data_IF_816887760304
#
_entry.id   IF_816887760304
#
_cell.length_a   1.000
_cell.length_b   1.000
_cell.length_c   1.000
_cell.angle_alpha   90.00
_cell.angle_beta   90.00
_cell.angle_gamma   90.00
#
_symmetry.space_group_name_H-M   'P 1'
#
loop_
_entity.id
_entity.type
_entity.pdbx_description
1 polymer ?
#
# COMPACT_ATOMS: atom_id res chain seq x y z
N UNK A 1 7.89 37.34 3.89
CA UNK A 1 6.65 36.97 3.35
C UNK A 1 5.93 37.18 4.85
N UNK A 2 4.67 37.41 3.96
CA UNK A 2 3.49 37.58 5.37
C UNK A 2 2.45 36.58 4.85
N UNK A 3 2.20 36.25 6.23
CA UNK A 3 0.89 34.76 6.14
C UNK A 3 -0.27 35.65 7.25
N UNK A 4 -1.62 35.52 6.81
CA UNK A 4 -2.51 35.75 7.69
C UNK A 4 -3.27 34.52 8.17
N UNK A 5 -3.71 34.61 9.09
CA UNK A 5 -3.66 32.83 10.05
C UNK A 5 -5.16 33.74 10.37
N UNK A 6 -6.29 33.03 10.28
CA UNK A 6 -8.34 33.05 10.68
C UNK A 6 -8.23 32.48 12.17
N UNK A 7 -8.21 32.69 13.34
CA UNK A 7 -8.53 31.44 14.21
C UNK A 7 -7.45 31.78 14.97
N UNK A 8 -7.75 32.11 16.38
CA UNK A 8 -6.73 31.85 17.48
C UNK A 8 -6.68 30.89 17.58
N UNK A 9 -6.78 29.35 17.47
CA UNK A 9 -6.74 28.07 17.85
C UNK A 9 -5.27 27.19 18.47
N UNK A 10 -5.54 26.47 18.77
CA UNK A 10 -4.20 25.78 19.60
C UNK A 10 -3.45 25.08 18.00
N UNK A 11 -3.96 24.88 16.83
CA UNK A 11 -3.23 24.60 15.59
C UNK A 11 -2.68 26.22 14.86
N UNK A 12 -2.97 27.17 14.79
CA UNK A 12 -2.48 28.23 14.76
C UNK A 12 -0.97 28.46 15.77
N UNK A 13 -1.38 28.45 17.11
CA UNK A 13 0.16 28.35 17.86
C UNK A 13 1.09 27.07 17.36
N UNK A 14 0.69 25.74 17.41
CA UNK A 14 1.84 24.76 16.48
C UNK A 14 2.46 25.84 15.33
N UNK A 15 1.64 26.06 14.67
CA UNK A 15 1.89 26.84 13.16
C UNK A 15 2.78 27.50 13.47
N UNK A 16 2.71 28.56 14.04
CA UNK A 16 3.48 30.12 14.28
C UNK A 16 4.36 29.60 14.80
N UNK A 17 4.59 28.45 15.57
CA UNK A 17 5.87 27.89 16.74
C UNK A 17 6.84 27.07 15.55
N UNK A 18 6.55 26.73 13.94
CA UNK A 18 6.89 26.24 13.25
C UNK A 18 7.57 26.54 12.34
N UNK A 19 7.02 27.57 11.83
CA UNK A 19 6.93 28.17 10.52
C UNK A 19 8.67 29.04 9.92
N UNK A 20 9.29 29.32 9.41
CA UNK A 20 10.31 29.58 9.20
C UNK A 20 10.60 31.07 10.09
N UNK A 21 11.86 31.78 10.31
CA UNK A 21 11.53 32.86 10.62
C UNK A 21 11.44 34.19 10.27
N UNK A 22 11.75 34.35 8.89
CA UNK A 22 11.12 35.45 7.88
C UNK A 22 9.78 35.69 7.38
N UNK A 23 9.26 35.67 8.58
CA UNK A 23 7.38 35.40 8.03
C UNK A 23 6.92 36.06 9.24
N UNK A 24 6.38 37.33 8.22
CA UNK A 24 5.09 38.26 9.10
C UNK A 24 4.20 37.35 9.58
N UNK A 25 3.38 37.50 10.28
CA UNK A 25 2.80 36.66 10.92
C UNK A 25 1.52 37.59 11.64
N UNK A 26 0.15 37.95 10.64
CA UNK A 26 -1.19 38.27 11.53
C UNK A 26 -2.21 37.21 12.01
N UNK A 27 -2.56 37.27 13.12
CA UNK A 27 -3.59 36.71 13.93
C UNK A 27 -4.97 37.07 13.74
N UNK A 28 -6.03 36.58 13.07
CA UNK A 28 -7.23 37.18 13.07
C UNK A 28 -8.14 36.58 14.38
N UNK A 29 -8.68 37.25 15.35
CA UNK A 29 -9.88 36.18 16.08
C UNK A 29 -11.22 37.45 16.20
N UNK A 30 -12.69 36.54 16.46
CA UNK A 30 -12.96 37.63 16.89
C UNK A 30 -13.19 37.96 18.28
N UNK A 31 -12.56 36.72 19.33
CA UNK A 31 -12.95 37.04 20.46
C UNK A 31 -11.67 37.41 20.99
N UNK A 32 -11.69 38.81 21.78
CA UNK A 32 -10.48 39.14 22.23
C UNK A 32 -9.67 38.71 23.57
N UNK A 33 -10.83 37.40 24.29
CA UNK A 33 -9.70 36.93 25.31
C UNK A 33 -9.36 36.14 24.92
N UNK A 34 -9.07 35.20 23.74
CA UNK A 34 -8.23 34.48 23.28
C UNK A 34 -7.05 35.17 22.70
N UNK A 35 -7.82 36.08 21.83
CA UNK A 35 -6.62 36.80 21.26
C UNK A 35 -5.41 37.15 22.81
N UNK A 36 -5.68 38.36 23.53
CA UNK A 36 -5.02 38.26 24.96
C UNK A 36 -4.27 36.89 25.21
N UNK A 37 -4.78 36.09 25.39
CA UNK A 37 -3.91 34.78 25.92
C UNK A 37 -3.49 33.82 25.02
N UNK A 38 -3.64 34.22 23.35
CA UNK A 38 -2.85 33.38 22.25
C UNK A 38 -1.36 34.13 22.51
N UNK A 39 -0.07 33.45 22.84
CA UNK A 39 0.71 33.11 23.46
C UNK A 39 1.57 32.77 22.46
N UNK A 40 2.59 32.94 21.38
CA UNK A 40 3.82 32.04 20.67
C UNK A 40 5.07 32.37 20.87
N UNK A 41 6.06 31.40 20.96
CA UNK A 41 7.37 31.91 20.81
C UNK A 41 8.22 33.14 19.34
N UNK A 42 7.21 33.57 19.15
CA UNK A 42 7.49 34.46 18.31
C UNK A 42 6.50 35.84 18.06
N UNK A 43 7.22 36.41 17.80
CA UNK A 43 6.11 38.44 17.56
C UNK A 43 5.00 37.98 16.46
N UNK A 44 4.05 38.43 16.60
CA UNK A 44 2.84 38.22 15.93
C UNK A 44 1.85 39.64 15.72
N UNK A 45 1.82 40.04 15.09
CA UNK A 45 0.52 41.45 14.76
C UNK A 45 -1.50 40.70 14.93
N UNK A 46 -2.05 40.88 16.09
CA UNK A 46 -3.26 40.85 16.61
C UNK A 46 -4.08 41.36 16.03
N UNK A 47 -5.59 40.83 15.34
CA UNK A 47 -6.71 41.58 15.09
C UNK A 47 -7.20 40.84 15.64
N UNK A 48 -8.34 41.63 16.62
CA UNK A 48 -9.83 41.35 16.76
C UNK A 48 -10.82 41.92 15.57
N UNK A 49 -11.38 40.60 15.63
CA UNK A 49 -12.90 41.37 14.67
C UNK A 49 -12.77 40.25 13.88
N UNK A 50 -13.96 40.17 13.20
CA UNK A 50 -14.71 39.09 12.04
C UNK A 50 -14.11 38.91 10.52
N UNK A 51 -13.50 37.67 10.64
CA UNK A 51 -12.34 37.58 9.24
C UNK A 51 -12.87 37.30 7.90
N UNK A 52 -14.32 37.49 7.87
CA UNK A 52 -14.97 37.95 7.01
C UNK A 52 -15.36 39.12 6.26
N UNK A 53 -14.62 40.05 7.39
CA UNK A 53 -14.27 41.41 6.93
C UNK A 53 -13.10 42.07 6.23
N UNK A 54 -13.33 42.96 5.13
CA UNK A 54 -12.78 43.23 4.34
C UNK A 54 -12.18 44.54 5.06
N UNK A 55 -12.53 44.83 5.73
CA UNK A 55 -12.07 46.12 6.97
C UNK A 55 -11.06 45.33 7.76
N UNK A 56 -11.06 44.33 8.32
CA UNK A 56 -10.46 43.89 9.63
C UNK A 56 -8.96 43.02 8.72
N UNK A 57 -8.90 42.57 7.36
CA UNK A 57 -8.35 41.60 6.70
C UNK A 57 -7.38 42.92 5.66
N UNK A 58 -7.98 43.95 6.09
CA UNK A 58 -6.99 44.85 5.27
C UNK A 58 -6.10 45.54 6.37
N UNK A 59 -6.87 45.78 7.41
CA UNK A 59 -5.34 45.96 8.30
C UNK A 59 -4.78 45.17 8.84
N UNK A 60 -4.81 43.88 8.45
CA UNK A 60 -4.12 42.39 8.85
C UNK A 60 -3.25 42.42 7.64
N UNK A 61 -3.20 43.24 6.83
CA UNK A 61 -2.16 43.57 5.40
C UNK A 61 -2.63 42.43 4.18
N UNK A 62 -3.88 42.09 3.65
CA UNK A 62 -4.29 41.37 2.86
C UNK A 62 -3.75 41.42 1.56
N UNK A 63 -3.54 42.35 1.10
CA UNK A 63 -3.41 42.77 -0.51
C UNK A 63 -2.03 43.01 -0.32
N UNK A 64 -1.12 42.96 0.66
CA UNK A 64 0.20 42.27 0.42
C UNK A 64 1.01 40.48 1.22
N UNK A 65 -0.05 40.21 1.25
CA UNK A 65 -0.04 38.86 1.45
C UNK A 65 0.11 37.53 0.83
N UNK A 66 1.49 36.48 1.17
CA UNK A 66 1.45 35.46 0.17
C UNK A 66 0.75 34.63 0.47
N UNK A 67 0.75 34.23 1.96
CA UNK A 67 -0.39 33.08 2.66
C UNK A 67 -1.93 33.39 3.22
N UNK A 68 -2.95 32.77 2.78
CA UNK A 68 -4.02 33.16 4.13
C UNK A 68 -4.48 31.35 4.62
N UNK A 69 -4.54 31.38 5.66
CA UNK A 69 -4.61 29.91 6.50
C UNK A 69 -5.50 30.47 7.33
N UNK A 70 -6.97 29.55 7.18
CA UNK A 70 -8.41 29.27 7.81
C UNK A 70 -8.42 28.11 8.65
N UNK A 71 -8.21 28.85 9.79
CA UNK A 71 -8.47 27.83 11.51
C UNK A 71 -9.78 27.83 11.90
N UNK A 72 -10.76 28.17 11.69
CA UNK A 72 -11.87 28.60 12.44
C UNK A 72 -12.45 27.32 12.86
N UNK A 73 -13.48 27.19 13.29
CA UNK A 73 -14.73 26.12 13.71
C UNK A 73 -15.89 25.87 12.43
N UNK A 74 -15.70 27.34 12.05
CA UNK A 74 -16.96 27.21 10.79
C UNK A 74 -16.52 26.89 9.39
N UNK A 75 -16.82 26.17 8.51
CA UNK A 75 -16.27 26.49 7.27
C UNK A 75 -16.78 26.96 6.27
N UNK A 76 -18.34 27.57 6.76
CA UNK A 76 -18.58 28.69 6.00
C UNK A 76 -17.94 30.01 5.96
N UNK A 77 -17.37 30.14 7.15
CA UNK A 77 -16.40 31.68 7.55
C UNK A 77 -14.77 31.38 6.65
N UNK A 78 -14.46 30.32 6.77
CA UNK A 78 -12.93 29.95 6.37
C UNK A 78 -13.27 29.75 4.90
N UNK A 79 -14.29 29.49 4.07
CA UNK A 79 -14.67 29.28 2.53
C UNK A 79 -15.14 30.81 2.11
N UNK A 80 -15.32 31.65 2.88
CA UNK A 80 -16.09 33.20 2.67
C UNK A 80 -14.24 33.83 2.52
N UNK A 81 -13.50 33.61 3.79
CA UNK A 81 -12.23 34.86 3.69
C UNK A 81 -11.42 33.89 3.08
N UNK A 82 -11.29 32.51 2.06
CA UNK A 82 -10.72 32.40 0.88
C UNK A 82 -11.02 32.76 -0.45
N UNK A 83 -12.16 32.85 -0.29
CA UNK A 83 -12.80 33.79 -1.04
C UNK A 83 -12.75 34.88 -1.98
N UNK A 84 -12.49 35.88 -0.70
CA UNK A 84 -12.04 37.30 -0.39
C UNK A 84 -10.24 37.67 -0.99
N UNK A 85 -9.84 36.49 0.36
CA UNK A 85 -8.25 36.38 -0.20
C UNK A 85 -7.95 35.67 -1.80
N UNK A 86 -8.65 35.00 -2.53
CA UNK A 86 -8.44 34.75 -4.14
C UNK A 86 -8.83 36.01 -4.75
N UNK A 87 -9.63 36.35 -4.80
CA UNK A 87 -9.98 38.33 -5.38
C UNK A 87 -8.60 39.06 -5.15
N UNK A 88 -7.77 38.76 -3.93
CA UNK A 88 -6.71 39.50 -3.48
C UNK A 88 -5.82 39.21 -4.70
N UNK A 89 -5.63 37.85 -5.15
CA UNK A 89 -4.34 37.32 -5.96
C UNK A 89 -3.78 36.81 -5.20
N UNK A 90 -3.67 35.98 -4.22
CA UNK A 90 -3.11 35.29 -3.08
C UNK A 90 -2.99 33.85 -3.85
N UNK A 91 -2.08 33.32 -3.66
CA UNK A 91 -1.68 31.83 -4.58
C UNK A 91 -1.63 30.78 -3.42
N UNK A 92 -1.19 31.31 -2.59
CA UNK A 92 -1.05 30.34 -1.07
C UNK A 92 -2.48 29.93 -0.45
N UNK A 93 -3.28 29.63 -0.37
CA UNK A 93 -4.57 29.47 0.55
C UNK A 93 -4.67 28.02 1.05
N UNK A 94 -5.37 28.50 2.10
CA UNK A 94 -5.16 26.36 2.57
C UNK A 94 -5.87 26.60 4.04
N UNK A 95 -7.17 25.70 4.30
CA UNK A 95 -7.99 25.32 5.16
C UNK A 95 -7.93 24.38 6.50
N UNK A 96 -8.58 24.40 7.56
CA UNK A 96 -8.79 22.80 7.91
C UNK A 96 -10.05 23.23 7.66
N UNK A 97 -10.04 21.17 7.46
CA UNK A 97 -11.64 20.87 7.27
C UNK A 97 -12.44 20.56 8.37
N UNK A 98 -13.77 20.97 8.84
CA UNK A 98 -14.60 20.74 10.24
C UNK A 98 -15.69 19.75 9.68
N UNK A 99 -16.26 19.81 8.89
CA UNK A 99 -17.52 19.30 8.27
C UNK A 99 -16.85 18.65 6.90
N UNK A 100 -16.72 17.54 6.65
CA UNK A 100 -16.61 17.09 5.86
C UNK A 100 -17.86 16.55 4.08
N UNK A 101 -18.95 17.48 4.50
CA UNK A 101 -19.86 17.76 3.33
C UNK A 101 -19.29 19.05 2.89
N UNK A 102 -18.56 19.94 3.32
CA UNK A 102 -17.69 20.95 2.40
C UNK A 102 -16.93 20.94 1.58
N UNK A 103 -16.28 19.42 1.58
CA UNK A 103 -14.85 19.16 0.90
C UNK A 103 -15.19 19.93 -0.79
N UNK A 104 -16.41 19.89 -1.09
CA UNK A 104 -16.49 19.73 -3.02
C UNK A 104 -16.52 21.39 -2.88
N UNK A 105 -17.01 22.24 -2.04
CA UNK A 105 -16.55 23.93 -2.12
C UNK A 105 -15.26 23.84 -2.05
N UNK A 106 -14.90 23.71 -1.28
CA UNK A 106 -13.03 23.69 -0.80
C UNK A 106 -12.47 23.64 -2.58
N UNK A 107 -12.64 21.83 -3.08
CA UNK A 107 -12.48 21.67 -3.81
C UNK A 107 -12.64 22.91 -5.54
N UNK A 108 -13.47 23.53 -5.61
CA UNK A 108 -14.22 24.01 -6.33
C UNK A 108 -13.01 25.85 -6.49
N UNK A 109 -12.67 25.84 -4.37
CA UNK A 109 -11.89 26.84 -5.01
C UNK A 109 -10.54 27.10 -5.21
N UNK A 110 -9.77 25.68 -5.60
CA UNK A 110 -8.57 24.86 -5.67
C UNK A 110 -7.53 25.52 -4.38
N UNK A 111 -8.03 25.26 -2.92
CA UNK A 111 -7.03 25.56 -2.05
C UNK A 111 -6.69 24.30 -1.35
N UNK A 112 -5.44 24.32 -0.70
CA UNK A 112 -4.89 23.16 -0.02
C UNK A 112 -5.52 23.01 1.40
N UNK A 113 -6.54 21.42 1.68
CA UNK A 113 -7.35 21.30 2.22
C UNK A 113 -6.53 20.46 3.22
N UNK A 114 -6.81 20.59 4.47
CA UNK A 114 -6.02 19.68 5.73
C UNK A 114 -7.28 19.05 6.39
N UNK A 115 -7.25 17.80 6.15
CA UNK A 115 -8.39 16.82 7.30
C UNK A 115 -7.52 16.46 8.56
N UNK A 116 -7.77 16.75 9.43
CA UNK A 116 -8.20 16.45 10.89
C UNK A 116 -8.17 14.96 11.34
N UNK A 117 -9.21 14.22 10.52
CA UNK A 117 -9.57 13.18 10.88
C UNK A 117 -8.61 11.67 10.06
N UNK A 118 -8.44 12.50 9.07
CA UNK A 118 -7.51 11.42 8.53
C UNK A 118 -6.06 11.53 8.50
N UNK A 119 -5.98 12.91 9.13
CA UNK A 119 -4.00 13.03 9.99
C UNK A 119 -3.96 12.03 10.99
N UNK A 120 -5.36 11.98 12.26
CA UNK A 120 -5.35 10.98 13.23
C UNK A 120 -5.28 9.93 13.24
N UNK A 121 -6.54 9.67 12.12
CA UNK A 121 -6.59 8.22 11.53
C UNK A 121 -5.45 7.16 11.44
N UNK A 122 -4.61 8.18 10.68
CA UNK A 122 -3.02 7.60 9.59
C UNK A 122 -2.15 7.08 10.97
N UNK A 123 -2.03 8.61 12.27
CA UNK A 123 -1.20 8.08 13.30
C UNK A 123 -1.73 7.04 13.72
N UNK A 124 -2.69 7.09 14.46
CA UNK A 124 -3.21 5.71 15.47
C UNK A 124 -3.56 4.74 15.00
N UNK A 125 -3.44 4.22 13.45
CA UNK A 125 -3.25 3.48 12.75
C UNK A 125 -1.92 2.55 12.94
N UNK A 126 -0.71 3.67 12.41
CA UNK A 126 0.84 3.79 12.61
C UNK A 126 0.98 3.12 13.97
N UNK A 127 0.44 3.96 15.37
CA UNK A 127 0.48 2.62 16.76
C UNK A 127 -0.25 1.43 16.50
N UNK A 128 -1.42 1.04 15.94
CA UNK A 128 -2.00 -0.16 16.25
C UNK A 128 -1.09 -1.16 15.47
N UNK A 129 -0.58 -0.34 14.27
CA UNK A 129 0.21 -1.79 13.48
C UNK A 129 1.45 -0.95 12.83
N UNK A 130 2.61 -0.89 13.75
CA UNK A 130 4.41 0.02 13.37
C UNK A 130 4.84 -0.65 12.62
N UNK A 131 4.12 -1.88 11.30
CA UNK A 131 4.65 -2.49 10.28
C UNK A 131 4.26 -2.02 9.57
N UNK A 132 3.31 -0.98 9.26
CA UNK A 132 2.66 -0.77 7.93
C UNK A 132 3.64 0.11 7.45
N UNK A 133 3.72 0.02 6.32
CA UNK A 133 4.81 1.04 4.90
C UNK A 133 3.67 1.71 4.83
N UNK A 134 3.85 3.21 5.12
CA UNK A 134 2.55 4.27 4.56
C UNK A 134 3.75 5.15 3.27
N UNK A 135 2.78 5.00 2.61
CA UNK A 135 3.82 5.41 0.76
C UNK A 135 2.71 6.61 0.28
N UNK A 136 3.75 7.42 -0.33
CA UNK A 136 3.31 8.85 -0.80
C UNK A 136 3.24 8.81 -2.05
N UNK A 137 2.70 8.81 -2.97
CA UNK A 137 3.52 9.15 -4.51
C UNK A 137 3.24 10.37 -4.58
N UNK A 138 4.28 10.84 -5.56
CA UNK A 138 4.20 12.21 -5.51
C UNK A 138 5.60 12.71 -6.93
N UNK A 139 5.26 14.08 -7.86
CA UNK A 139 6.21 14.50 -9.05
C UNK A 139 5.11 13.59 -9.98
N UNK A 140 3.73 13.13 -10.03
CA UNK A 140 3.36 12.84 -10.94
C UNK A 140 3.64 11.18 -10.78
N UNK A 141 3.82 9.98 -9.90
CA UNK A 141 4.11 9.28 -9.64
C UNK A 141 5.52 8.70 -10.02
N UNK A 142 6.62 9.63 -10.20
CA UNK A 142 8.07 9.29 -10.26
C UNK A 142 8.64 9.15 -9.49
N UNK A 143 8.23 9.71 -8.15
CA UNK A 143 8.95 9.90 -7.16
C UNK A 143 7.81 9.11 -5.97
N UNK A 144 8.19 8.54 -4.59
CA UNK A 144 7.85 7.75 -3.64
C UNK A 144 8.15 8.12 -2.69
N UNK A 145 7.67 8.44 -1.10
CA UNK A 145 7.80 8.72 0.11
C UNK A 145 7.42 7.68 0.89
N UNK A 146 8.33 6.84 1.55
CA UNK A 146 7.68 5.64 2.19
C UNK A 146 7.70 5.85 3.85
N UNK A 147 7.09 5.87 4.86
CA UNK A 147 7.81 5.35 6.20
C UNK A 147 8.01 3.88 6.55
N UNK A 148 9.11 3.58 7.51
CA UNK A 148 9.42 2.57 7.44
C UNK A 148 10.03 2.58 8.99
N UNK A 149 9.68 1.47 10.03
CA UNK A 149 9.95 1.21 11.31
C UNK A 149 11.37 0.20 11.31
N UNK A 150 12.40 0.39 11.96
CA UNK A 150 13.49 0.00 11.69
C UNK A 150 13.50 -1.31 13.29
N UNK A 151 13.41 -2.65 12.59
CA UNK A 151 13.18 -3.85 13.46
C UNK A 151 14.30 -4.09 13.85
N UNK A 152 14.51 -5.11 14.95
CA UNK A 152 15.44 -5.59 15.80
C UNK A 152 16.76 -6.07 14.77
N UNK A 153 15.79 -6.66 13.42
CA UNK A 153 16.27 -7.67 12.56
C UNK A 153 16.79 -7.12 11.33
N UNK A 154 16.41 -5.68 10.93
CA UNK A 154 16.38 -5.27 10.08
C UNK A 154 17.86 -5.49 9.34
N UNK A 155 18.07 -5.58 7.97
CA UNK A 155 19.38 -5.25 7.58
C UNK A 155 20.34 -3.89 7.55
N UNK A 156 18.83 -2.93 7.87
CA UNK A 156 20.00 -1.49 7.63
C UNK A 156 20.27 -1.34 9.10
N UNK A 157 19.44 -1.83 10.10
CA UNK A 157 19.65 -1.79 11.68
C UNK A 157 21.94 -1.65 11.83
N UNK A 158 22.14 -0.17 12.70
CA UNK A 158 23.27 -0.55 13.09
C UNK A 158 24.60 0.00 11.63
N UNK A 159 23.55 0.50 10.49
CA UNK A 159 24.54 0.92 9.19
C UNK A 159 24.68 2.30 9.32
N UNK A 160 25.44 3.05 8.69
CA UNK A 160 25.38 4.24 8.40
C UNK A 160 25.24 4.96 6.61
N UNK A 161 24.26 5.87 6.94
CA UNK A 161 23.60 6.04 5.46
C UNK A 161 24.66 5.89 4.41
N UNK A 162 25.81 6.31 4.79
CA UNK A 162 26.55 6.40 3.44
C UNK A 162 27.08 4.77 3.11
N UNK A 163 26.78 4.26 3.66
CA UNK A 163 27.14 2.87 3.71
C UNK A 163 26.17 1.90 3.02
N UNK A 164 24.94 2.08 2.98
CA UNK A 164 23.21 1.56 2.57
C UNK A 164 23.13 2.60 1.63
N UNK A 165 23.63 3.71 1.26
CA UNK A 165 22.83 5.00 0.30
C UNK A 165 23.66 4.28 -1.08
N UNK A 166 22.07 4.73 -2.29
CA UNK A 166 21.73 4.45 -3.18
C UNK A 166 21.75 5.80 -3.78
N UNK A 167 21.62 5.34 -5.48
CA UNK A 167 21.23 6.93 -6.69
C UNK A 167 19.53 6.62 -6.59
N UNK A 168 18.69 5.39 -6.14
CA UNK A 168 17.52 5.44 -6.36
C UNK A 168 16.53 5.74 -5.41
N UNK A 169 17.16 6.02 -3.94
CA UNK A 169 16.69 6.09 -2.81
C UNK A 169 17.33 7.56 -1.99
N UNK A 170 16.87 8.06 -1.10
CA UNK A 170 17.47 9.24 -0.52
C UNK A 170 16.40 8.77 0.96
N UNK A 171 17.32 8.95 2.30
CA UNK A 171 16.99 8.71 3.66
C UNK A 171 16.54 10.37 4.06
N UNK A 172 15.38 10.90 4.08
CA UNK A 172 15.07 12.41 4.13
C UNK A 172 14.86 12.70 5.42
N UNK A 173 14.42 11.67 6.52
CA UNK A 173 13.85 12.07 7.96
C UNK A 173 13.89 11.08 8.44
N UNK A 174 14.34 10.88 9.96
CA UNK A 174 14.44 9.79 10.65
C UNK A 174 13.10 10.47 11.80
N UNK A 175 12.37 9.80 12.57
CA UNK A 175 11.67 10.13 13.78
C UNK A 175 12.50 8.98 14.54
N UNK A 176 12.78 9.72 15.63
CA UNK A 176 14.10 9.31 16.72
C UNK A 176 13.11 9.44 18.09
N UNK A 177 12.83 8.50 18.70
CA UNK A 177 12.29 9.29 19.89
C UNK A 177 11.04 10.56 20.11
N UNK A 178 10.42 10.46 19.09
CA UNK A 178 9.23 11.57 19.10
C UNK A 178 10.13 12.78 18.64
N UNK A 179 11.28 12.69 18.16
CA UNK A 179 11.96 14.22 17.58
C UNK A 179 12.60 13.89 16.56
N UNK A 180 12.51 14.54 15.09
CA UNK A 180 12.71 14.38 13.66
C UNK A 180 14.27 15.18 13.94
N UNK A 181 14.89 14.04 13.53
CA UNK A 181 16.44 14.18 12.93
C UNK A 181 16.61 14.18 11.44
N UNK A 182 17.08 15.71 11.32
CA UNK A 182 17.56 15.63 9.58
C UNK A 182 19.17 14.71 9.28
N UNK A 183 18.77 13.64 8.39
CA UNK A 183 19.89 12.61 8.18
C UNK A 183 21.64 13.26 7.36
N UNK A 184 22.04 12.40 7.68
CA UNK A 184 23.56 12.59 6.98
C UNK A 184 24.06 11.57 6.81
N UNK A 185 25.29 11.46 6.10
CA UNK A 185 26.00 10.24 5.74
C UNK A 185 26.84 9.45 6.84
N UNK A 186 26.96 9.57 7.74
CA UNK A 186 27.49 9.46 9.01
C UNK A 186 26.31 9.08 10.22
N UNK A 187 24.54 9.32 10.10
CA UNK A 187 23.99 9.01 10.56
C UNK A 187 23.83 7.51 10.69
N UNK A 188 23.68 7.01 12.12
CA UNK A 188 23.50 5.14 11.99
C UNK A 188 22.01 5.16 12.17
N UNK A 189 21.86 4.03 11.95
CA UNK A 189 20.10 3.97 12.23
C UNK A 189 19.62 2.88 13.19
N UNK A 190 19.08 3.16 14.27
CA UNK A 190 18.86 2.37 15.20
C UNK A 190 17.50 1.60 15.21
N UNK A 191 16.73 0.79 16.36
CA UNK A 191 16.02 0.12 16.36
C UNK A 191 14.83 1.10 17.07
N UNK A 192 13.62 0.44 16.26
CA UNK A 192 12.43 1.65 16.97
C UNK A 192 12.52 3.32 15.96
N UNK A 193 13.62 3.45 15.11
CA UNK A 193 13.80 4.49 14.36
C UNK A 193 12.19 4.32 13.30
N UNK A 194 11.62 5.56 13.10
CA UNK A 194 10.67 5.85 12.02
C UNK A 194 11.51 6.66 10.94
N UNK A 195 11.89 6.00 9.76
CA UNK A 195 12.53 6.33 9.04
C UNK A 195 11.70 6.87 7.32
N UNK A 196 11.74 7.62 6.87
CA UNK A 196 11.42 8.57 5.96
C UNK A 196 11.94 8.39 4.64
N UNK A 197 12.20 7.49 3.45
CA UNK A 197 12.81 7.20 2.92
C UNK A 197 12.07 7.65 1.33
N UNK A 198 12.58 8.54 0.40
CA UNK A 198 12.43 9.01 -0.48
C UNK A 198 13.32 8.02 -1.79
N UNK A 199 12.11 7.32 -2.47
CA UNK A 199 12.52 6.44 -3.69
C UNK A 199 12.23 7.21 -5.33
N UNK A 200 12.95 6.42 -6.18
CA UNK A 200 12.12 6.15 -7.75
C UNK A 200 11.35 5.02 -8.03
N UNK A 201 10.26 5.44 -8.85
CA UNK A 201 9.33 4.54 -8.96
C UNK A 201 9.98 3.18 -9.42
N UNK A 202 9.59 1.62 -8.85
CA UNK A 202 9.98 1.05 -9.09
C UNK A 202 11.22 0.43 -8.36
N UNK A 203 11.30 1.61 -7.60
CA UNK A 203 12.83 1.25 -6.13
C UNK A 203 11.89 0.63 -5.09
N UNK A 204 10.78 0.56 -4.75
CA UNK A 204 9.70 0.54 -3.65
C UNK A 204 10.29 -0.97 -2.87
N UNK A 205 10.49 -2.25 -3.62
CA UNK A 205 10.58 -3.52 -2.98
C UNK A 205 12.39 -3.82 -2.77
N UNK A 206 12.93 -3.23 -3.32
CA UNK A 206 15.00 -3.05 -2.87
C UNK A 206 14.93 -1.94 -1.40
N UNK A 207 13.93 -0.90 -1.62
CA UNK A 207 13.74 -0.37 -0.26
C UNK A 207 13.21 -0.75 0.66
N UNK A 208 12.41 -1.84 1.10
CA UNK A 208 11.59 -2.79 1.73
C UNK A 208 12.31 -3.86 2.14
N UNK A 209 13.29 -4.47 1.44
CA UNK A 209 14.16 -5.62 1.61
C UNK A 209 15.09 -4.89 2.43
N UNK A 210 15.69 -3.77 2.04
CA UNK A 210 17.13 -3.35 2.96
C UNK A 210 16.95 -3.01 4.33
N UNK A 211 15.40 -2.20 4.16
CA UNK A 211 15.17 -1.43 5.52
C UNK A 211 14.06 -2.29 6.38
N UNK A 212 13.51 -3.51 5.92
CA UNK A 212 12.48 -4.09 6.80
C UNK A 212 13.26 -5.59 7.54
N UNK A 213 12.84 -5.84 8.47
CA UNK A 213 13.27 -6.93 8.87
C UNK A 213 13.15 -8.23 8.31
N UNK A 214 13.38 -9.62 8.69
CA UNK A 214 13.20 -10.70 8.39
C UNK A 214 11.71 -11.24 8.21
N UNK A 215 10.43 -10.46 8.45
CA UNK A 215 9.03 -10.94 8.31
C UNK A 215 8.84 -10.50 7.02
N UNK A 216 8.10 -10.85 6.33
CA UNK A 216 7.76 -10.92 4.93
C UNK A 216 6.76 -10.04 4.77
N UNK A 217 6.23 -9.01 4.42
CA UNK A 217 5.09 -7.74 3.96
C UNK A 217 4.55 -8.10 2.87
N UNK A 218 3.92 -9.18 2.53
CA UNK A 218 3.84 -9.27 0.78
C UNK A 218 2.17 -8.44 0.68
N UNK A 219 2.21 -7.97 -0.50
CA UNK A 219 3.09 -8.05 -1.29
C UNK A 219 4.25 -6.98 -1.71
N UNK A 220 4.19 -6.47 -0.53
CA UNK A 220 5.32 -5.00 -0.57
C UNK A 220 6.90 -5.05 -1.21
N UNK A 221 7.22 -6.54 -0.93
CA UNK A 221 8.56 -6.96 -1.83
C UNK A 221 8.35 -6.06 -3.25
N UNK A 222 7.47 -6.70 -4.05
CA UNK A 222 6.98 -6.75 -5.58
C UNK A 222 6.48 -5.30 -5.83
N UNK A 223 6.18 -4.77 -4.79
CA UNK A 223 5.06 -3.38 -5.02
C UNK A 223 4.08 -3.47 -3.75
N UNK A 224 3.04 -2.21 -3.71
CA UNK A 224 2.22 -1.78 -2.88
C UNK A 224 0.96 -1.88 -3.61
N UNK A 225 0.76 -2.30 -4.56
CA UNK A 225 -0.79 -2.33 -5.01
C UNK A 225 -1.06 -3.60 -5.63
N UNK A 226 -2.34 -3.85 -5.33
CA UNK A 226 -2.73 -4.61 -6.39
C UNK A 226 -3.59 -4.30 -7.56
N UNK A 227 -3.49 -4.65 -8.81
CA UNK A 227 -4.00 -4.73 -9.97
C UNK A 227 -5.20 -5.89 -10.67
N UNK A 228 -5.63 -5.46 -10.86
CA UNK A 228 -7.22 -6.72 -11.58
C UNK A 228 -7.41 -6.21 -12.92
N UNK A 229 -7.16 -7.26 -13.93
CA UNK A 229 -7.64 -7.00 -15.25
C UNK A 229 -9.25 -7.35 -15.49
N UNK A 230 -9.93 -6.11 -15.80
CA UNK A 230 -11.26 -6.28 -16.40
C UNK A 230 -11.74 -6.38 -17.11
N UNK A 231 -12.03 -7.00 -18.49
CA UNK A 231 -11.74 -7.42 -19.98
C UNK A 231 -13.24 -7.34 -20.04
N UNK A 232 -14.52 -8.06 -19.37
CA UNK A 232 -15.63 -8.33 -19.75
C UNK A 232 -16.64 -8.17 -18.51
N UNK A 233 -17.87 -7.96 -18.27
CA UNK A 233 -18.68 -7.83 -17.22
C UNK A 233 -18.63 -9.63 -16.61
N UNK A 234 -18.15 -10.66 -17.00
CA UNK A 234 -17.89 -11.44 -16.13
C UNK A 234 -17.13 -11.59 -15.60
N UNK A 235 -16.32 -11.07 -15.72
CA UNK A 235 -14.91 -10.91 -15.01
C UNK A 235 -15.09 -10.14 -13.33
N UNK A 236 -16.14 -9.35 -13.76
CA UNK A 236 -16.76 -8.79 -11.90
C UNK A 236 -16.92 -9.82 -11.00
N UNK A 237 -17.42 -10.88 -11.34
CA UNK A 237 -18.07 -11.92 -10.42
C UNK A 237 -16.87 -11.59 -9.13
N UNK A 238 -15.69 -12.00 -10.04
CA UNK A 238 -13.99 -11.64 -9.36
C UNK A 238 -13.54 -10.78 -8.51
N UNK A 239 -14.51 -9.67 -8.31
CA UNK A 239 -13.82 -8.13 -8.16
C UNK A 239 -13.83 -8.79 -6.73
N UNK A 240 -14.65 -9.28 -5.94
CA UNK A 240 -15.09 -9.05 -4.48
C UNK A 240 -13.84 -9.59 -3.82
N UNK A 241 -13.43 -10.79 -4.98
CA UNK A 241 -12.54 -11.24 -4.02
C UNK A 241 -10.73 -10.66 -4.24
N UNK A 242 -10.78 -9.61 -5.11
CA UNK A 242 -9.55 -8.84 -5.92
C UNK A 242 -9.95 -7.88 -4.28
N UNK A 243 -10.91 -7.49 -4.37
CA UNK A 243 -11.25 -6.96 -3.19
C UNK A 243 -10.67 -7.34 -1.34
N UNK A 244 -11.36 -8.32 -1.38
CA UNK A 244 -10.34 -9.28 -0.20
C UNK A 244 -9.05 -9.36 -0.13
N UNK A 245 -8.77 -9.67 -1.19
CA UNK A 245 -7.29 -10.01 -1.20
C UNK A 245 -6.36 -8.21 -0.70
N UNK A 246 -7.08 -7.59 -1.23
CA UNK A 246 -6.34 -6.10 -1.05
C UNK A 246 -6.27 -5.82 0.01
N UNK A 247 -7.58 -5.66 0.88
CA UNK A 247 -7.79 -5.77 2.22
C UNK A 247 -7.05 -6.22 3.22
N UNK A 248 -7.04 -7.33 2.92
CA UNK A 248 -6.45 -8.82 3.82
C UNK A 248 -4.89 -9.20 3.61
N UNK A 249 -4.43 -7.89 2.54
CA UNK A 249 -2.81 -8.34 2.82
C UNK A 249 -2.61 -7.20 3.18
N UNK A 250 -1.14 -6.26 3.07
CA UNK A 250 -0.29 -5.22 3.26
C UNK A 250 -0.43 -3.90 2.02
N UNK A 251 -1.49 -4.67 1.21
CA UNK A 251 -1.71 -3.83 -0.25
C UNK A 251 -2.29 -2.37 0.18
N UNK A 252 -1.37 -1.52 -0.24
CA UNK A 252 -2.51 0.31 -0.62
C UNK A 252 -3.69 0.57 -0.89
N UNK A 253 -3.70 -0.02 -2.24
CA UNK A 253 -4.61 0.20 -2.95
C UNK A 253 -4.83 -0.71 -4.21
N UNK A 254 -6.11 -0.86 -4.81
CA UNK A 254 -6.85 -1.86 -5.70
C UNK A 254 -6.78 -1.06 -7.41
N UNK A 255 -6.17 -1.38 -7.75
CA UNK A 255 -6.07 -0.77 -9.28
C UNK A 255 -6.80 -1.55 -10.27
N UNK A 256 -7.85 -0.97 -10.89
CA UNK A 256 -8.95 -1.79 -11.66
C UNK A 256 -8.51 -1.42 -13.10
N UNK A 257 -7.99 -2.47 -13.96
CA UNK A 257 -7.79 -2.19 -15.31
C UNK A 257 -8.55 -2.80 -16.36
N UNK A 258 -9.58 -1.53 -16.49
CA UNK A 258 -10.62 -1.67 -17.77
C UNK A 258 -11.02 -1.45 -19.00
N UNK A 259 -11.33 -2.51 -19.82
CA UNK A 259 -11.95 -2.36 -20.79
C UNK A 259 -12.72 -1.22 -21.19
N UNK A 260 -12.86 0.05 -21.79
CA UNK A 260 -13.80 0.97 -22.04
C UNK A 260 -15.00 0.40 -22.66
N UNK A 261 -15.34 -0.79 -23.18
CA UNK A 261 -16.54 -1.35 -23.52
C UNK A 261 -16.98 -2.14 -22.45
N UNK A 262 -16.38 -2.70 -21.04
CA UNK A 262 -16.81 -3.55 -20.10
C UNK A 262 -18.77 -3.33 -20.00
N UNK A 263 -18.86 -2.13 -19.95
CA UNK A 263 -20.38 -1.73 -19.60
C UNK A 263 -21.23 -0.99 -20.78
N UNK A 264 -21.06 -1.14 -21.79
CA UNK A 264 -21.26 -0.57 -23.03
C UNK A 264 -23.01 -0.49 -23.20
N UNK A 265 -23.85 -1.25 -22.06
CA UNK A 265 -24.82 -1.51 -21.92
C UNK A 265 -25.48 -0.63 -20.81
N UNK A 266 -24.78 -0.20 -19.95
CA UNK A 266 -25.32 0.24 -18.58
C UNK A 266 -26.05 1.51 -19.22
N UNK A 267 -26.82 2.19 -17.67
CA UNK A 267 -27.80 3.80 -17.45
C UNK A 267 -26.51 4.40 -16.87
N UNK A 268 -25.82 3.74 -16.08
CA UNK A 268 -24.76 3.85 -15.06
C UNK A 268 -23.35 4.29 -15.61
N UNK A 269 -22.41 4.73 -14.79
CA UNK A 269 -20.96 5.13 -15.61
C UNK A 269 -20.43 3.65 -15.08
N UNK A 270 -19.37 3.51 -15.74
CA UNK A 270 -18.00 2.36 -15.16
C UNK A 270 -17.66 2.49 -13.37
N UNK A 271 -17.92 4.20 -13.22
CA UNK A 271 -17.63 4.38 -11.75
C UNK A 271 -18.37 4.38 -11.07
N UNK A 272 -19.55 4.64 -11.19
CA UNK A 272 -20.53 4.20 -10.52
C UNK A 272 -20.98 2.58 -9.92
N UNK A 273 -21.00 2.19 -10.90
CA UNK A 273 -20.79 0.66 -11.27
C UNK A 273 -19.65 -0.26 -10.36
N UNK A 274 -18.93 0.40 -10.48
CA UNK A 274 -17.56 0.03 -9.88
C UNK A 274 -17.62 0.23 -7.79
N UNK A 275 -17.87 1.66 -7.98
CA UNK A 275 -18.28 1.82 -6.24
C UNK A 275 -19.13 1.34 -5.58
N UNK A 276 -20.52 0.77 -6.52
CA UNK A 276 -21.42 -0.14 -5.76
C UNK A 276 -21.14 -1.29 -5.44
N UNK A 277 -20.23 -2.21 -5.82
CA UNK A 277 -19.26 -3.02 -5.75
C UNK A 277 -18.36 -2.77 -4.45
N UNK A 278 -17.29 -2.12 -4.83
CA UNK A 278 -16.19 -1.87 -3.84
C UNK A 278 -16.57 -1.19 -2.77
N UNK A 279 -17.15 -1.61 -1.68
CA UNK A 279 -17.47 -0.36 -0.62
C UNK A 279 -16.38 0.15 0.52
N UNK A 280 -15.88 -0.47 0.57
CA UNK A 280 -14.74 -0.75 1.94
C UNK A 280 -13.51 -0.74 1.48
N UNK A 281 -12.76 -0.47 0.20
CA UNK A 281 -11.69 0.03 -0.56
C UNK A 281 -11.23 0.70 -1.67
N UNK A 282 -10.48 1.60 -1.24
CA UNK A 282 -10.07 2.68 -2.33
C UNK A 282 -9.77 2.20 -3.39
N UNK A 283 -10.02 2.75 -4.65
CA UNK A 283 -9.28 1.94 -6.03
C UNK A 283 -9.28 3.01 -7.22
N UNK A 284 -8.58 3.08 -7.99
CA UNK A 284 -8.20 3.48 -9.30
C UNK A 284 -8.42 2.66 -10.41
N UNK A 285 -9.15 3.09 -11.12
CA UNK A 285 -9.59 3.46 -12.26
C UNK A 285 -8.84 3.46 -13.30
N UNK A 286 -8.08 2.32 -14.29
CA UNK A 286 -7.51 2.85 -15.72
C UNK A 286 -8.30 2.18 -16.95
N UNK A 287 -8.47 3.27 -17.51
CA UNK A 287 -9.33 3.24 -18.93
C UNK A 287 -8.38 2.87 -19.82
N UNK A 288 -8.35 2.08 -20.36
CA UNK A 288 -7.89 1.39 -21.54
C UNK A 288 -8.89 0.65 -22.79
N UNK A 289 -8.50 0.52 -24.24
CA UNK A 289 -9.03 0.04 -25.23
C UNK A 289 -8.79 -1.66 -25.28
N UNK A 290 -7.52 -1.69 -24.91
CA UNK A 290 -7.67 -3.00 -24.41
C UNK A 290 -6.20 -3.09 -23.43
N UNK A 291 -6.79 -4.22 -22.41
CA UNK A 291 -6.05 -4.46 -21.70
C UNK A 291 -4.87 -5.49 -21.91
N UNK A 292 -3.99 -5.41 -22.67
CA UNK A 292 -3.16 -6.04 -23.12
C UNK A 292 -1.86 -6.44 -22.05
N UNK A 293 -1.05 -7.39 -21.95
CA UNK A 293 -0.20 -7.10 -20.97
C UNK A 293 1.09 -6.78 -21.10
N UNK A 294 1.44 -6.14 -22.69
CA UNK A 294 2.35 -4.85 -23.09
C UNK A 294 1.18 -3.72 -22.52
N UNK A 295 0.77 -3.33 -22.07
CA UNK A 295 0.02 -1.57 -21.30
C UNK A 295 0.24 -2.19 -19.87
N UNK A 296 -0.12 -3.08 -19.47
CA UNK A 296 -0.15 -2.85 -18.16
C UNK A 296 1.29 -3.15 -17.81
N UNK A 297 2.58 -3.50 -18.51
CA UNK A 297 4.00 -3.68 -18.47
C UNK A 297 4.47 -2.39 -18.30
N UNK A 298 3.94 -1.17 -19.15
CA UNK A 298 5.14 0.03 -19.02
C UNK A 298 4.20 0.83 -17.55
N UNK A 299 2.99 0.08 -16.77
CA UNK A 299 2.34 0.86 -15.71
C UNK A 299 2.92 0.38 -14.65
N UNK A 300 3.09 -1.22 -14.40
CA UNK A 300 3.72 -1.62 -13.05
C UNK A 300 4.46 -1.02 -12.31
N UNK A 301 5.51 -0.47 -12.90
CA UNK A 301 6.52 1.04 -12.12
C UNK A 301 6.01 1.89 -11.35
N UNK A 302 5.56 2.75 -12.51
CA UNK A 302 4.56 3.53 -11.96
C UNK A 302 3.41 3.44 -10.97
N UNK A 303 2.69 2.42 -11.14
CA UNK A 303 1.66 2.46 -10.30
C UNK A 303 1.97 1.36 -8.80
N UNK A 304 3.21 0.95 -8.88
CA UNK A 304 4.10 0.43 -7.91
C UNK A 304 3.39 -1.34 -7.48
N UNK A 305 2.63 -1.96 -8.77
CA UNK A 305 1.73 -2.78 -8.92
C UNK A 305 2.92 -4.31 -8.03
N UNK A 306 2.80 -4.67 -6.76
CA UNK A 306 3.06 -6.30 -6.08
C UNK A 306 2.16 -7.25 -6.54
N UNK A 307 0.79 -7.10 -6.86
CA UNK A 307 0.34 -8.57 -7.84
C UNK A 307 -0.60 -7.98 -8.36
N UNK A 308 -0.54 -9.25 -9.24
CA UNK A 308 -1.61 -9.00 -10.38
C UNK A 308 -2.96 -10.19 -10.48
N UNK A 309 -3.82 -9.49 -9.95
CA UNK A 309 -5.14 -10.42 -10.37
C UNK A 309 -6.05 -10.69 -11.73
N UNK A 310 -5.94 -11.82 -12.06
CA UNK A 310 -6.22 -12.80 -13.28
C UNK A 310 -7.30 -13.37 -13.00
N UNK A 311 -8.93 -12.61 -13.42
CA UNK A 311 -9.84 -13.55 -13.22
C UNK A 311 -10.05 -14.70 -14.04
N UNK A 312 -10.39 -16.11 -13.68
CA UNK A 312 -10.31 -16.84 -14.47
C UNK A 312 -12.30 -17.26 -14.42
N UNK A 313 -12.80 -17.44 -15.24
CA UNK A 313 -14.44 -17.83 -15.65
C UNK A 313 -15.00 -18.87 -15.69
N UNK A 314 -14.14 -19.68 -16.28
CA UNK A 314 -14.17 -21.41 -17.17
C UNK A 314 -13.01 -22.02 -16.57
N UNK A 315 -13.79 -23.29 -16.56
CA UNK A 315 -13.25 -24.61 -16.63
C UNK A 315 -12.15 -24.76 -17.71
N UNK A 316 -12.29 -24.16 -19.01
CA UNK A 316 -11.90 -24.32 -20.45
C UNK A 316 -10.46 -23.08 -20.34
N UNK A 317 -10.31 -22.47 -19.74
CA UNK A 317 -9.06 -21.23 -19.76
C UNK A 317 -8.09 -22.18 -20.40
N UNK A 318 -7.56 -21.07 -21.76
CA UNK A 318 -6.71 -22.22 -22.52
C UNK A 318 -5.21 -22.09 -21.91
N UNK A 319 -4.92 -23.26 -21.82
CA UNK A 319 -3.22 -23.51 -20.81
C UNK A 319 -2.51 -22.24 -21.76
N UNK A 320 -2.22 -21.98 -22.73
CA UNK A 320 -1.55 -20.70 -23.54
C UNK A 320 -1.77 -19.61 -22.79
N UNK A 321 -3.18 -19.32 -22.03
CA UNK A 321 -3.14 -17.93 -21.67
C UNK A 321 -2.70 -18.06 -20.28
N UNK A 322 -2.90 -19.25 -19.44
CA UNK A 322 -2.32 -19.44 -18.10
C UNK A 322 -0.49 -19.63 -18.31
N UNK A 323 -0.19 -20.19 -19.44
CA UNK A 323 1.44 -19.81 -19.62
C UNK A 323 2.01 -18.64 -19.85
N UNK A 324 1.68 -18.01 -20.85
CA UNK A 324 1.46 -16.51 -21.05
C UNK A 324 1.77 -15.62 -20.00
N UNK A 325 0.24 -15.77 -18.91
CA UNK A 325 0.90 -14.76 -17.68
C UNK A 325 1.87 -15.18 -16.54
N UNK A 326 2.43 -16.48 -16.44
CA UNK A 326 2.95 -17.29 -15.86
C UNK A 326 4.64 -16.51 -16.53
N UNK A 327 4.81 -16.89 -18.02
CA UNK A 327 5.73 -16.18 -18.91
C UNK A 327 6.28 -14.61 -18.15
N UNK A 328 5.28 -13.87 -17.63
CA UNK A 328 5.13 -12.35 -17.73
C UNK A 328 5.36 -12.25 -16.29
N UNK A 329 4.76 -12.99 -15.33
CA UNK A 329 5.22 -12.58 -13.77
C UNK A 329 6.23 -13.34 -13.72
N UNK A 330 7.00 -14.35 -14.09
CA UNK A 330 8.82 -14.31 -14.53
C UNK A 330 9.69 -13.17 -14.63
N UNK A 331 9.30 -12.73 -15.85
CA UNK A 331 10.07 -11.98 -16.83
C UNK A 331 9.88 -10.29 -16.29
N UNK A 332 8.75 -10.20 -15.31
CA UNK A 332 8.38 -8.77 -14.47
C UNK A 332 8.89 -9.00 -12.89
N UNK A 333 9.26 -10.04 -12.57
CA UNK A 333 9.08 -10.67 -11.11
C UNK A 333 7.63 -10.33 -10.33
N UNK A 334 6.67 -10.17 -10.43
CA UNK A 334 5.68 -9.74 -9.91
C UNK A 334 4.86 -11.09 -10.02
N UNK A 335 4.06 -11.26 -8.44
CA UNK A 335 2.90 -11.90 -8.25
C UNK A 335 1.71 -12.26 -8.91
N UNK A 336 1.12 -13.45 -9.44
CA UNK A 336 -0.04 -13.73 -10.23
C UNK A 336 -1.30 -14.23 -9.66
N UNK A 337 -2.37 -13.49 -9.24
CA UNK A 337 -3.51 -14.48 -8.71
C UNK A 337 -4.26 -15.30 -9.73
N UNK A 338 -4.46 -15.91 -9.80
CA UNK A 338 -5.50 -16.46 -10.65
C UNK A 338 -6.65 -16.62 -10.06
N UNK A 339 -7.78 -15.89 -9.84
CA UNK A 339 -8.95 -15.66 -8.48
C UNK A 339 -9.79 -16.12 -10.29
N UNK A 340 -10.65 -17.17 -9.03
CA UNK A 340 -11.58 -18.50 -9.40
C UNK A 340 -12.75 -17.83 -8.27
N UNK A 341 -12.86 -16.92 -7.55
CA UNK A 341 -13.85 -16.14 -6.40
C UNK A 341 -14.11 -17.52 -5.26
N UNK A 342 -12.50 -17.93 -4.56
CA UNK A 342 -12.56 -19.11 -3.30
C UNK A 342 -12.35 -18.05 -2.02
N UNK A 343 -12.67 -16.92 -2.44
CA UNK A 343 -12.50 -15.81 -0.58
C UNK A 343 -13.67 -16.18 0.17
N UNK A 344 -13.83 -15.89 0.89
CA UNK A 344 -12.50 -15.64 2.15
C UNK A 344 -11.55 -16.85 2.40
N UNK A 345 -9.83 -16.46 2.48
CA UNK A 345 -9.35 -17.93 2.43
C UNK A 345 -9.27 -18.32 3.76
N UNK A 346 -9.81 -19.31 4.15
CA UNK A 346 -9.51 -20.16 5.46
C UNK A 346 -8.52 -20.84 5.59
N UNK A 347 -8.12 -21.69 4.23
CA UNK A 347 -7.05 -22.55 4.02
C UNK A 347 -6.64 -22.32 3.22
N UNK A 348 -4.91 -22.32 3.24
CA UNK A 348 -4.11 -22.17 2.23
C UNK A 348 -2.88 -23.40 1.99
N UNK A 349 -3.26 -23.84 0.71
CA UNK A 349 -2.62 -25.05 0.20
C UNK A 349 -0.89 -25.02 -0.20
N UNK A 350 -0.07 -25.95 0.19
CA UNK A 350 1.09 -25.15 -0.35
C UNK A 350 1.86 -26.79 -0.90
N UNK A 351 2.73 -26.83 -1.35
CA UNK A 351 3.98 -27.72 -1.87
C UNK A 351 5.20 -27.76 -1.00
N UNK A 352 5.01 -29.08 0.04
CA UNK A 352 6.42 -29.02 0.44
C UNK A 352 7.62 -28.94 0.13
N UNK A 353 8.43 -28.00 0.21
CA UNK A 353 9.73 -27.83 -0.27
C UNK A 353 11.04 -27.51 0.61
N UNK A 354 12.00 -27.70 0.16
CA UNK A 354 13.02 -26.84 0.54
C UNK A 354 13.78 -25.78 1.11
N UNK A 355 12.69 -24.88 0.14
CA UNK A 355 12.96 -23.50 -0.21
C UNK A 355 12.56 -22.58 0.81
N UNK A 356 12.80 -21.93 1.80
CA UNK A 356 12.48 -21.06 2.86
C UNK A 356 13.18 -19.78 3.06
N UNK A 357 12.97 -18.99 1.63
CA UNK A 357 13.89 -17.77 1.11
C UNK A 357 12.91 -16.73 1.47
N UNK A 358 12.89 -15.81 1.65
CA UNK A 358 12.27 -14.59 1.77
C UNK A 358 10.82 -14.54 1.04
N UNK A 359 11.11 -14.37 -0.34
CA UNK A 359 9.82 -14.95 -1.16
C UNK A 359 9.49 -16.02 -1.76
N UNK A 360 9.83 -16.45 -1.07
CA UNK A 360 9.33 -18.40 -1.54
C UNK A 360 8.01 -18.79 -1.54
N UNK A 361 7.62 -19.32 -2.26
CA UNK A 361 5.84 -19.68 -2.17
C UNK A 361 5.79 -20.15 -0.62
N UNK A 362 6.02 -20.59 0.19
CA UNK A 362 6.44 -21.20 1.78
C UNK A 362 5.87 -20.15 2.40
N UNK A 363 7.51 -19.42 2.17
CA UNK A 363 7.34 -17.95 3.65
C UNK A 363 6.13 -17.12 2.75
N UNK A 364 5.49 -16.82 1.72
CA UNK A 364 4.39 -15.87 1.49
C UNK A 364 3.53 -16.45 1.88
N UNK A 365 3.21 -17.84 1.69
CA UNK A 365 1.96 -18.82 2.34
C UNK A 365 2.06 -18.87 3.81
N UNK A 366 2.57 -18.64 4.70
CA UNK A 366 2.68 -18.40 6.13
C UNK A 366 2.69 -16.78 6.23
N UNK A 367 3.24 -15.78 5.54
CA UNK A 367 2.86 -14.26 5.54
C UNK A 367 1.19 -14.10 5.76
N UNK A 368 0.26 -14.83 4.29
CA UNK A 368 -0.83 -14.46 4.02
C UNK A 368 -1.45 -15.50 5.23
N UNK A 369 -1.36 -16.59 5.50
CA UNK A 369 -1.95 -17.52 6.45
C UNK A 369 -1.92 -16.86 7.97
N UNK A 370 -0.81 -16.05 8.28
CA UNK A 370 -1.22 -15.31 9.58
C UNK A 370 -2.01 -13.45 9.25
N UNK A 371 -1.70 -13.50 7.79
CA UNK A 371 -2.70 -12.05 7.42
C UNK A 371 -4.33 -11.99 7.72
N UNK A 372 -4.23 -13.69 6.98
CA UNK A 372 -5.66 -13.88 6.65
C UNK A 372 -6.42 -15.02 8.13
N UNK A 373 -5.83 -15.13 8.81
CA UNK A 373 -6.24 -15.90 10.08
C UNK A 373 -6.57 -17.71 9.56
N UNK A 374 -5.52 -17.69 8.13
CA UNK A 374 -5.76 -19.02 8.10
C UNK A 374 -5.05 -20.09 8.10
N UNK A 375 -5.23 -21.40 8.20
CA UNK A 375 -4.45 -22.57 8.42
C UNK A 375 -3.34 -22.59 7.16
N UNK A 376 -2.64 -23.42 7.65
CA UNK A 376 -1.91 -23.85 5.95
C UNK A 376 -1.93 -25.73 5.79
N UNK A 377 -2.61 -25.70 5.04
CA UNK A 377 -2.06 -27.38 4.50
C UNK A 377 -0.75 -27.81 3.18
N UNK A 378 -0.12 -28.18 4.21
CA UNK A 378 1.12 -28.47 3.38
C UNK A 378 1.11 -30.11 3.04
N UNK A 379 1.12 -30.38 1.32
CA UNK A 379 1.12 -31.24 0.91
C UNK A 379 2.52 -32.12 0.40
N UNK A 380 3.08 -33.00 1.42
CA UNK A 380 4.64 -33.99 1.02
C UNK A 380 4.15 -35.08 -0.21
N UNK A 381 4.63 -34.76 -1.25
CA UNK A 381 4.85 -36.06 -2.24
C UNK A 381 5.81 -36.94 -2.43
N UNK A 382 6.21 -37.86 -1.90
CA UNK A 382 6.88 -39.17 -2.19
C UNK A 382 7.29 -39.54 -3.66
N UNK A 383 7.84 -39.42 -4.01
CA UNK A 383 8.20 -39.83 -5.20
C UNK A 383 8.54 -41.35 -5.49
N UNK A 384 7.97 -42.61 -6.67
CA UNK A 384 7.70 -43.36 -6.13
C UNK A 384 9.28 -44.28 -6.01
N UNK A 385 10.04 -45.41 -4.97
CA UNK A 385 10.87 -45.78 -4.72
C UNK A 385 11.54 -46.00 -6.23
N UNK A 386 11.44 -46.07 -7.35
CA UNK A 386 11.96 -46.94 -8.12
C UNK A 386 12.88 -45.45 -9.24
N UNK A 387 12.65 -44.15 -8.80
CA UNK A 387 12.82 -43.00 -9.11
C UNK A 387 13.74 -42.22 -8.63
N UNK A 388 13.86 -42.52 -7.13
CA UNK A 388 14.99 -41.84 -6.08
C UNK A 388 15.39 -42.02 -4.84
N UNK A 389 16.87 -42.41 -4.29
CA UNK A 389 17.41 -43.10 -3.39
C UNK A 389 16.73 -41.58 -2.58
N UNK A 390 15.17 -40.88 -2.31
CA UNK A 390 15.55 -39.83 -1.28
C UNK A 390 15.96 -39.96 0.34
N UNK A 391 16.86 -39.35 0.19
CA UNK A 391 18.14 -39.55 2.15
C UNK A 391 16.70 -39.38 2.76
N UNK A 392 16.34 -39.79 3.87
CA UNK A 392 15.27 -39.85 4.91
C UNK A 392 15.56 -38.58 5.58
N UNK A 393 16.42 -38.49 5.72
CA UNK A 393 16.91 -36.91 6.70
C UNK A 393 16.65 -35.75 6.18
N UNK A 394 16.75 -35.71 5.08
CA UNK A 394 16.28 -34.14 4.04
C UNK A 394 14.79 -34.29 4.35
N UNK A 395 13.94 -35.09 4.23
CA UNK A 395 12.69 -34.96 3.78
C UNK A 395 12.11 -34.91 5.64
N UNK A 396 12.09 -35.30 6.43
CA UNK A 396 12.47 -34.97 7.93
C UNK A 396 12.60 -32.89 8.41
N UNK A 397 13.81 -32.91 7.71
CA UNK A 397 13.94 -31.51 7.95
C UNK A 397 13.02 -30.69 7.78
N UNK A 398 12.57 -30.77 6.40
CA UNK A 398 11.82 -29.85 5.89
C UNK A 398 10.33 -29.89 6.53
N UNK A 399 9.96 -30.90 7.32
CA UNK A 399 8.64 -31.12 7.84
C UNK A 399 8.75 -30.09 9.25
N UNK A 400 10.17 -30.39 10.28
CA UNK A 400 10.73 -29.71 11.15
C UNK A 400 10.64 -28.33 10.93
N UNK A 401 11.22 -27.94 9.72
CA UNK A 401 11.41 -26.03 9.58
C UNK A 401 9.74 -25.43 9.29
N UNK A 402 9.09 -26.45 8.81
CA UNK A 402 7.47 -26.37 8.86
C UNK A 402 6.72 -26.34 9.82
N UNK A 403 6.94 -27.23 10.65
CA UNK A 403 6.22 -27.25 12.13
C UNK A 403 7.07 -26.13 12.91
N UNK A 404 8.39 -25.82 12.61
CA UNK A 404 8.90 -24.20 13.67
C UNK A 404 8.24 -23.20 13.12
N UNK A 405 8.21 -22.72 12.01
CA UNK A 405 7.50 -21.48 11.53
C UNK A 405 6.43 -21.57 11.87
N UNK A 406 5.76 -22.77 12.09
CA UNK A 406 4.12 -22.74 11.86
C UNK A 406 3.66 -22.13 13.32
N UNK A 407 4.83 -22.71 14.75
CA UNK A 407 4.96 -22.56 15.80
C UNK A 407 5.06 -21.47 16.25
N UNK A 408 6.19 -20.31 15.18
CA UNK A 408 6.56 -19.30 15.57
C UNK A 408 5.44 -17.94 15.20
N UNK A 409 5.00 -18.70 14.50
CA UNK A 409 3.22 -17.54 13.79
C UNK A 409 2.19 -18.23 14.42
N UNK A 410 2.11 -18.98 15.35
CA UNK A 410 1.11 -19.64 15.75
C UNK A 410 -0.18 -20.15 14.68
N UNK A 411 0.13 -20.34 13.63
CA UNK A 411 -0.40 -20.98 12.37
C UNK A 411 -1.15 -22.33 12.81
N UNK A 412 -2.20 -22.83 12.65
CA UNK A 412 -2.75 -24.21 12.53
C UNK A 412 -1.70 -24.57 10.83
N UNK A 413 -1.01 -26.05 11.34
CA UNK A 413 -0.27 -26.97 9.94
C UNK A 413 -1.13 -27.98 9.54
N UNK A 414 -1.76 -28.21 8.84
CA UNK A 414 -2.09 -30.07 8.58
C UNK A 414 -0.71 -30.53 7.43
N UNK A 415 -0.50 -31.47 7.51
CA UNK A 415 0.76 -32.09 6.90
C UNK A 415 -0.07 -33.37 5.83
N UNK A 416 -0.04 -33.43 4.64
CA UNK A 416 -0.95 -34.66 3.94
C UNK A 416 0.13 -35.15 3.27
N UNK A 417 0.25 -36.46 3.38
CA UNK A 417 1.60 -37.21 3.29
C UNK A 417 0.94 -38.30 2.11
N UNK A 418 1.03 -38.05 0.71
CA UNK A 418 1.03 -39.34 -0.40
C UNK A 418 2.07 -39.51 -1.34
N UNK A 419 1.91 -40.61 -2.13
CA UNK A 419 3.46 -40.99 -2.99
C UNK A 419 2.28 -40.46 -4.83
N UNK A 420 3.49 -40.11 -5.09
CA UNK A 420 2.74 -39.96 -6.94
C UNK A 420 3.47 -38.80 -7.23
N UNK A 421 3.08 -37.96 -8.09
CA UNK A 421 2.88 -36.98 -8.98
C UNK A 421 3.15 -35.77 -8.27
N UNK A 422 3.75 -35.11 -7.51
CA UNK A 422 3.10 -33.66 -7.12
C UNK A 422 1.87 -33.12 -7.44
N UNK A 423 2.46 -32.95 -8.97
CA UNK A 423 1.30 -31.76 -9.56
C UNK A 423 -0.09 -32.61 -9.29
N UNK A 424 -0.45 -33.63 -9.99
CA UNK A 424 -1.75 -34.57 -9.66
C UNK A 424 -2.23 -34.86 -8.59
N UNK A 425 -1.21 -35.13 -7.18
CA UNK A 425 -1.67 -35.41 -6.43
C UNK A 425 -2.06 -33.47 -5.15
N UNK A 426 -1.57 -32.85 -5.84
CA UNK A 426 -2.45 -31.46 -4.95
C UNK A 426 -3.29 -30.95 -5.81
N UNK A 427 -3.20 -31.57 -7.03
CA UNK A 427 -5.22 -31.36 -7.88
C UNK A 427 -5.98 -32.27 -6.60
N UNK A 428 -5.74 -32.92 -6.92
CA UNK A 428 -6.57 -34.25 -5.93
C UNK A 428 -6.93 -34.34 -4.69
N UNK A 429 -6.02 -33.00 -4.14
CA UNK A 429 -6.26 -32.62 -2.84
C UNK A 429 -6.88 -31.06 -2.70
N UNK A 430 -6.99 -30.08 -4.03
CA UNK A 430 -7.21 -28.88 -4.19
C UNK A 430 -8.61 -28.18 -3.73
N UNK A 431 -9.14 -28.99 -3.51
CA UNK A 431 -10.66 -28.99 -3.26
C UNK A 431 -10.74 -28.69 -1.44
N UNK A 432 -9.44 -29.25 -0.73
CA UNK A 432 -9.23 -28.83 0.39
C UNK A 432 -8.63 -27.02 1.25
N UNK A 433 -8.52 -26.78 0.09
CA UNK A 433 -7.67 -25.52 -0.08
C UNK A 433 -8.57 -23.95 -0.29
N UNK A 434 -9.13 -22.99 0.16
CA UNK A 434 -9.52 -21.72 -0.82
C UNK A 434 -8.53 -21.29 -1.37
N UNK A 435 -7.16 -20.95 -1.29
CA UNK A 435 -5.80 -20.56 -1.75
C UNK A 435 -4.92 -21.41 -2.12
N UNK A 436 -4.37 -21.91 -3.70
CA UNK A 436 -3.16 -22.00 -3.59
C UNK A 436 -1.84 -21.68 -3.90
N UNK A 437 -0.91 -21.72 -3.17
CA UNK A 437 0.53 -21.23 -3.22
C UNK A 437 0.96 -21.40 -3.64
N UNK A 438 1.67 -20.95 -5.15
CA UNK A 438 2.54 -21.80 -5.87
C UNK A 438 3.86 -21.39 -6.22
N UNK A 439 5.08 -21.72 -7.06
CA UNK A 439 5.56 -20.95 -7.73
C UNK A 439 7.03 -21.57 -8.22
N UNK A 440 7.86 -20.85 -8.48
CA UNK A 440 9.35 -21.69 -9.20
C UNK A 440 10.13 -22.21 -8.07
N UNK A 441 10.29 -23.24 -7.69
CA UNK A 441 10.96 -23.62 -6.85
C UNK A 441 13.08 -23.88 -7.58
N UNK A 442 14.05 -23.13 -6.76
CA UNK A 442 15.54 -23.11 -6.84
C UNK A 442 15.48 -24.51 -7.35
N UNK A 443 15.38 -24.94 -6.50
CA UNK A 443 15.96 -26.56 -6.35
C UNK A 443 15.59 -27.74 -7.29
N UNK A 444 14.65 -27.59 -7.84
CA UNK A 444 13.92 -28.49 -8.98
C UNK A 444 13.64 -27.97 -10.59
N UNK A 445 14.37 -26.86 -10.84
CA UNK A 445 14.76 -26.95 -12.16
C UNK A 445 13.52 -26.66 -12.83
N UNK A 446 13.35 -27.43 -14.00
CA UNK A 446 12.15 -27.36 -15.24
C UNK A 446 10.70 -27.68 -14.89
N UNK A 447 11.36 -28.53 -13.68
CA UNK A 447 9.90 -29.33 -13.64
C UNK A 447 9.09 -28.72 -12.81
N UNK A 448 9.33 -28.03 -11.71
CA UNK A 448 9.07 -26.69 -10.69
C UNK A 448 8.11 -26.25 -11.79
N UNK A 449 8.44 -25.61 -12.60
CA UNK A 449 7.75 -24.31 -14.18
C UNK A 449 6.46 -25.47 -14.22
N UNK A 450 6.65 -26.50 -14.81
CA UNK A 450 5.62 -27.09 -15.52
C UNK A 450 4.38 -27.62 -14.12
N UNK A 451 4.96 -28.22 -13.13
CA UNK A 451 3.84 -28.00 -12.00
C UNK A 451 3.12 -27.26 -11.16
N UNK A 452 3.75 -26.00 -11.52
CA UNK A 452 2.85 -24.56 -10.96
C UNK A 452 1.89 -24.61 -12.22
N UNK A 453 2.40 -24.38 -13.87
CA UNK A 453 1.64 -24.42 -14.96
C UNK A 453 0.24 -25.05 -14.77
N UNK A 454 0.60 -26.69 -14.34
CA UNK A 454 -0.32 -27.81 -14.31
C UNK A 454 -1.56 -26.68 -13.01
N UNK A 455 -1.06 -26.94 -12.10
CA UNK A 455 -1.77 -26.47 -10.90
C UNK A 455 -2.69 -25.31 -11.21
N UNK A 456 -2.05 -24.23 -11.48
CA UNK A 456 -3.09 -23.06 -12.08
C UNK A 456 -3.93 -23.04 -13.22
N UNK A 457 -3.70 -23.85 -13.73
CA UNK A 457 -4.81 -24.67 -14.92
C UNK A 457 -5.71 -25.29 -14.28
N UNK A 458 -5.44 -26.59 -13.58
CA UNK A 458 -6.68 -27.31 -13.20
C UNK A 458 -7.04 -27.17 -11.70
N UNK A 459 -6.17 -26.39 -11.03
CA UNK A 459 -7.04 -26.24 -9.17
C UNK A 459 -8.38 -25.91 -9.32
N UNK A 460 -9.15 -26.07 -8.88
CA UNK A 460 -10.47 -25.60 -8.42
C UNK A 460 -10.92 -24.53 -7.58
N UNK A 461 -9.52 -23.95 -6.70
CA UNK A 461 -9.36 -22.75 -6.11
C UNK A 461 -8.48 -22.04 -6.76
N UNK A 462 -8.62 -20.53 -5.77
CA UNK A 462 -7.73 -19.34 -6.60
C UNK A 462 -6.14 -19.90 -6.29
N UNK A 463 -5.35 -19.71 -7.71
CA UNK A 463 -3.81 -20.28 -7.30
C UNK A 463 -3.09 -18.43 -7.21
N UNK A 464 -2.28 -18.27 -6.18
CA UNK A 464 -1.24 -17.48 -6.00
C UNK A 464 -0.19 -18.28 -6.45
N UNK A 465 0.04 -17.55 -8.15
CA UNK A 465 1.79 -18.01 -8.66
C UNK A 465 2.45 -16.78 -8.27
N UNK A 466 3.44 -17.17 -7.16
CA UNK A 466 5.25 -16.55 -6.74
C UNK A 466 6.22 -16.70 -8.09
N UNK A 467 6.51 -16.05 -8.59
CA UNK A 467 8.11 -15.20 -9.47
C UNK A 467 8.92 -15.59 -8.79
N UNK A 468 10.26 -15.97 -9.41
CA UNK A 468 11.38 -16.25 -9.06
C UNK A 468 12.60 -15.84 -9.24
#
# INVERSE_FOLDING_TARGET
MRVIIIGAHAEAKQLINRISAGWEISVIDMDQDKLRNFTTNRQIEKYQGDGTSTLVLKKAGIENSNAVITLTESDEVNIEVLKIAKQNKILRLSSVINDESFTNKYKELDVELVDPGTLIARRLEHILEPRRVVSQAFAGGRAEAIELEINADSPARGKKLKEIGSDYYIVGAILRKGEVLIPHGDTELETGDLVTVVLQSGAFGNVIELFSGSESRFPLEFGKNVAVIINSEDHIKNLNESEFYTINTKAEELIIFSNDEVFSDSKESNEETFNAILKDQEFQIIQNQKNSLKDIENKINELSIGTLVVPILDEDVKKSYIKSIINFSNNKNIPVLFSRGSSPYQTIGILANNNFDQNSPTLIAFDLAVSLSAKIVSLKTEQPKFLTQENPGVARQVIDKLQDIALSHEIQLDIISSEGNEAKTFIENSNKFDLSVVGKDLSSGWQSKKISEYISVNSKSSVLYIPN
#
